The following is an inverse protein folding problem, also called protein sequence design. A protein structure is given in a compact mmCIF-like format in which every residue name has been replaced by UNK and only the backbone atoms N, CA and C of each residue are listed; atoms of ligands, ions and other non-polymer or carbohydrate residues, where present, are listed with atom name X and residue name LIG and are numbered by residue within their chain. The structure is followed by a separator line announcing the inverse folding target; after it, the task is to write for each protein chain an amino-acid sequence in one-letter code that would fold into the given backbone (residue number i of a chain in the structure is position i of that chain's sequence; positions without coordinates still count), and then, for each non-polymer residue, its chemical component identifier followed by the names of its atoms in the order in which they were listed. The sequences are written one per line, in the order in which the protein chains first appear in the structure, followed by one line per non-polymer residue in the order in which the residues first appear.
data_IF_595161689639
#
_entry.id   IF_595161689639
#
_cell.length_a   1.000
_cell.length_b   1.000
_cell.length_c   1.000
_cell.angle_alpha   90.00
_cell.angle_beta   90.00
_cell.angle_gamma   90.00
#
_symmetry.space_group_name_H-M   'P 1'
#
loop_
_entity.id
_entity.type
_entity.pdbx_description
1 polymer ?
#
# COMPACT_ATOMS: atom_id res chain seq x y z
N UNK A 1 22.45 30.11 18.86
CA UNK A 1 23.91 29.88 19.71
C UNK A 1 23.81 28.21 20.02
N UNK A 2 22.78 27.67 20.88
CA UNK A 2 22.01 26.25 21.09
C UNK A 2 21.86 25.51 20.24
N UNK A 3 21.26 25.93 18.95
CA UNK A 3 21.72 25.08 17.71
C UNK A 3 22.32 24.68 16.63
N UNK A 4 23.48 25.67 16.88
CA UNK A 4 24.83 25.35 16.18
C UNK A 4 25.91 24.32 17.37
N UNK A 5 25.20 24.55 18.34
CA UNK A 5 26.25 23.54 19.29
C UNK A 5 25.46 22.13 18.92
N UNK A 6 24.11 21.80 18.90
CA UNK A 6 22.89 20.61 18.98
C UNK A 6 23.63 19.98 17.38
N UNK A 7 23.79 21.09 16.64
CA UNK A 7 23.70 20.18 14.78
C UNK A 7 25.03 19.83 14.53
N UNK A 8 25.99 20.84 15.43
CA UNK A 8 27.82 20.25 15.26
C UNK A 8 27.93 19.00 16.04
N UNK A 9 27.48 18.32 17.46
CA UNK A 9 27.15 16.93 17.96
C UNK A 9 26.58 15.73 17.52
N UNK A 10 25.33 16.52 16.55
CA UNK A 10 24.31 15.60 15.44
C UNK A 10 25.61 15.21 14.34
N UNK A 11 26.22 15.98 13.91
CA UNK A 11 26.93 15.63 12.79
C UNK A 11 28.61 14.58 12.92
N UNK A 12 28.49 15.10 14.18
CA UNK A 12 29.61 13.99 14.98
C UNK A 12 28.72 12.64 15.02
N UNK A 13 27.82 12.71 15.38
CA UNK A 13 27.16 11.31 16.50
C UNK A 13 26.82 10.74 14.48
N UNK A 14 26.36 11.37 14.10
CA UNK A 14 26.13 10.57 12.80
C UNK A 14 27.45 10.17 11.85
N UNK A 15 28.84 10.88 12.06
CA UNK A 15 29.77 10.06 11.44
C UNK A 15 30.39 8.90 12.08
N UNK A 16 30.14 8.70 13.46
CA UNK A 16 30.62 7.89 14.46
C UNK A 16 29.70 6.71 13.78
N UNK A 17 28.55 6.78 13.67
CA UNK A 17 27.51 5.61 13.15
C UNK A 17 27.60 5.16 12.10
N UNK A 18 27.95 6.05 11.12
CA UNK A 18 28.52 5.89 9.64
C UNK A 18 29.64 4.90 9.39
N UNK A 19 30.30 5.56 9.95
CA UNK A 19 32.17 5.31 10.09
C UNK A 19 32.29 3.93 10.87
N UNK A 20 32.45 4.21 12.07
CA UNK A 20 32.72 3.12 13.61
C UNK A 20 31.62 2.32 13.22
N UNK A 21 30.30 2.51 13.32
CA UNK A 21 29.18 1.60 13.43
C UNK A 21 28.60 0.81 12.28
N UNK A 22 29.15 1.44 10.76
CA UNK A 22 28.72 0.97 9.55
C UNK A 22 27.17 1.12 9.21
N UNK A 23 26.55 1.47 10.24
CA UNK A 23 24.72 2.20 10.31
C UNK A 23 24.63 2.97 8.71
N UNK A 24 23.41 2.74 8.11
CA UNK A 24 23.20 3.61 7.35
C UNK A 24 21.86 4.73 7.76
N UNK A 25 22.13 5.71 7.74
CA UNK A 25 21.13 6.95 8.09
C UNK A 25 20.27 6.74 7.50
N UNK A 26 18.81 6.72 7.88
CA UNK A 26 16.97 6.36 7.08
C UNK A 26 16.88 7.99 7.25
N UNK A 27 16.86 8.71 8.33
CA UNK A 27 16.01 9.99 8.36
C UNK A 27 17.00 10.60 9.71
N UNK A 28 17.22 11.94 9.23
CA UNK A 28 17.68 12.71 10.11
C UNK A 28 16.31 14.02 10.52
N UNK A 29 15.89 14.38 11.95
CA UNK A 29 15.42 15.65 12.89
C UNK A 29 16.34 16.14 13.29
N UNK A 30 15.55 17.30 13.63
CA UNK A 30 16.49 18.53 14.69
C UNK A 30 17.35 17.91 15.74
N UNK A 31 16.62 16.93 16.87
CA UNK A 31 16.98 16.07 17.94
C UNK A 31 17.25 14.53 18.11
N UNK A 32 17.04 14.31 16.58
CA UNK A 32 16.73 12.98 16.37
C UNK A 32 17.68 12.24 15.40
N UNK A 33 18.00 10.55 15.52
CA UNK A 33 18.49 10.64 13.36
C UNK A 33 18.14 8.74 13.88
N UNK A 34 17.15 8.38 12.93
CA UNK A 34 17.15 7.34 12.42
C UNK A 34 18.30 6.51 11.70
N UNK A 35 18.17 5.46 12.09
CA UNK A 35 19.73 4.62 11.08
C UNK A 35 19.27 3.39 11.19
N UNK A 36 19.35 2.50 10.05
CA UNK A 36 19.05 1.06 9.97
C UNK A 36 20.63 0.11 10.27
N UNK A 37 20.63 -1.02 11.11
CA UNK A 37 21.21 -1.78 11.39
C UNK A 37 20.72 -3.20 11.26
N UNK A 38 21.51 -3.83 9.97
CA UNK A 38 20.57 -4.76 9.10
C UNK A 38 19.17 -4.68 9.02
N UNK A 39 18.32 -6.10 9.98
CA UNK A 39 16.86 -5.43 10.06
C UNK A 39 16.40 -4.75 10.86
N UNK A 40 17.21 -3.87 11.85
CA UNK A 40 16.94 -3.35 12.84
C UNK A 40 17.01 -1.74 12.08
N UNK A 41 16.23 -1.28 12.63
CA UNK A 41 15.94 0.46 12.67
C UNK A 41 16.19 0.84 14.14
N UNK A 42 17.23 1.61 14.29
CA UNK A 42 16.99 2.31 15.60
C UNK A 42 17.13 3.76 15.62
N UNK A 43 16.43 4.26 16.40
CA UNK A 43 16.58 5.54 16.84
C UNK A 43 17.45 6.01 17.42
N UNK A 44 18.03 7.05 17.46
CA UNK A 44 18.86 7.99 18.38
C UNK A 44 18.25 9.49 18.64
N UNK A 45 17.80 9.36 19.98
CA UNK A 45 17.78 10.90 20.49
C UNK A 45 18.47 11.88 21.12
N UNK A 46 18.93 13.00 20.83
CA UNK A 46 19.54 13.29 21.95
C UNK A 46 18.92 14.37 22.63
N UNK A 47 19.10 14.41 23.67
CA UNK A 47 18.78 15.12 25.21
C UNK A 47 20.14 16.04 25.28
N UNK A 48 19.37 17.32 24.76
CA UNK A 48 20.22 18.38 25.65
C UNK A 48 19.54 19.24 26.58
N UNK A 49 19.69 19.34 27.83
CA UNK A 49 19.71 19.81 29.02
C UNK A 49 20.58 20.97 28.93
N UNK A 50 20.38 21.92 29.90
CA UNK A 50 20.96 22.93 30.25
C UNK A 50 21.61 22.68 31.49
N UNK A 51 20.36 22.87 32.07
CA UNK A 51 20.74 21.56 33.51
C UNK A 51 19.80 20.47 33.74
N UNK A 52 20.49 19.48 33.68
CA UNK A 52 20.37 18.25 33.60
C UNK A 52 19.60 17.35 34.52
N UNK A 53 18.05 16.98 34.62
CA UNK A 53 17.64 16.28 36.22
C UNK A 53 17.23 15.25 35.63
N UNK A 54 16.72 14.45 36.58
CA UNK A 54 16.25 13.02 36.35
C UNK A 54 15.01 12.95 35.70
N UNK A 55 14.38 13.95 36.33
CA UNK A 55 12.96 14.17 35.92
C UNK A 55 12.64 14.29 34.20
N UNK A 56 13.31 15.08 33.71
CA UNK A 56 13.16 15.14 32.20
C UNK A 56 13.46 14.15 31.26
N UNK A 57 14.97 13.71 31.92
CA UNK A 57 15.52 12.39 31.04
C UNK A 57 14.49 11.18 31.03
N UNK A 58 14.02 10.93 32.22
CA UNK A 58 12.89 9.93 32.38
C UNK A 58 11.67 10.25 31.57
N UNK A 59 11.28 11.47 31.44
CA UNK A 59 9.97 11.88 30.14
C UNK A 59 10.85 11.53 28.93
N UNK A 60 11.78 12.16 29.01
CA UNK A 60 12.14 11.88 27.17
C UNK A 60 12.55 10.61 27.05
N UNK A 61 12.94 9.53 27.86
CA UNK A 61 12.95 8.23 27.55
C UNK A 61 11.58 7.69 27.43
N UNK A 62 10.75 7.40 28.50
CA UNK A 62 8.96 7.53 28.14
C UNK A 62 8.57 7.84 26.74
N UNK A 63 8.92 8.95 26.79
CA UNK A 63 8.30 9.89 25.38
C UNK A 63 8.93 8.28 23.99
N UNK A 64 10.31 8.56 24.26
CA UNK A 64 10.84 7.43 22.80
C UNK A 64 10.36 6.18 23.03
N UNK A 65 10.13 5.60 24.73
CA UNK A 65 9.35 4.32 25.00
C UNK A 65 7.59 4.75 24.30
N UNK A 66 7.11 5.57 23.92
CA UNK A 66 5.89 5.67 23.73
C UNK A 66 5.77 5.04 22.24
N UNK A 67 6.90 5.75 21.68
CA UNK A 67 7.00 5.94 19.93
C UNK A 67 7.01 4.42 19.29
N UNK A 68 7.12 3.69 19.65
CA UNK A 68 7.42 1.97 19.96
C UNK A 68 6.90 1.20 18.67
N UNK A 69 6.05 2.05 17.81
CA UNK A 69 5.86 1.34 16.20
C UNK A 69 6.65 1.95 15.14
N UNK A 70 7.17 2.66 15.45
CA UNK A 70 8.12 3.37 14.66
C UNK A 70 9.57 2.46 14.09
N UNK A 71 10.45 2.26 15.59
CA UNK A 71 11.82 1.74 15.48
C UNK A 71 12.06 0.37 16.72
N UNK A 72 12.80 -0.28 15.82
CA UNK A 72 13.10 -1.77 16.92
C UNK A 72 13.91 -1.65 17.79
N UNK A 73 15.22 -0.53 17.77
CA UNK A 73 15.82 -0.09 18.88
C UNK A 73 16.33 1.13 19.14
N UNK A 74 16.12 1.56 20.38
CA UNK A 74 16.37 2.96 20.52
C UNK A 74 17.30 3.48 21.27
N UNK A 75 17.79 4.30 21.47
CA UNK A 75 19.11 4.96 22.27
C UNK A 75 18.88 6.36 22.55
N UNK A 76 18.77 6.74 23.89
CA UNK A 76 19.19 7.84 24.35
C UNK A 76 20.79 8.48 24.44
N UNK A 77 20.77 9.30 23.44
CA UNK A 77 22.36 10.06 23.21
C UNK A 77 21.28 11.43 24.46
N UNK A 78 23.11 11.48 25.70
CA UNK A 78 23.51 12.42 26.55
C UNK A 78 24.62 12.76 26.50
N UNK A 79 24.88 14.35 27.03
CA UNK A 79 26.27 14.93 26.86
C UNK A 79 26.92 14.06 28.52
N UNK A 80 28.13 13.95 28.49
CA UNK A 80 28.99 13.53 29.60
C UNK A 80 28.27 14.17 30.88
N UNK A 81 27.72 15.52 31.12
CA UNK A 81 27.16 15.93 32.76
C UNK A 81 25.77 15.50 32.78
N UNK A 82 24.88 15.13 32.30
CA UNK A 82 23.73 14.83 32.07
C UNK A 82 23.37 13.15 32.57
N UNK A 83 24.67 12.26 31.81
CA UNK A 83 24.94 10.75 32.20
C UNK A 83 24.71 10.52 34.01
N UNK A 84 25.06 11.57 34.99
CA UNK A 84 25.22 11.26 35.67
C UNK A 84 23.12 11.09 36.18
N UNK A 85 22.74 11.67 35.58
CA UNK A 85 21.30 12.07 36.07
C UNK A 85 20.36 10.70 35.27
N UNK A 86 20.63 10.09 34.47
CA UNK A 86 20.27 8.61 33.94
C UNK A 86 20.37 7.65 35.11
N UNK A 87 18.83 7.20 34.83
CA UNK A 87 18.83 5.79 35.85
C UNK A 87 18.99 4.64 35.11
N UNK A 88 19.42 4.27 34.90
CA UNK A 88 20.28 3.00 34.46
C UNK A 88 18.84 1.92 34.61
N UNK A 89 18.16 1.75 35.95
CA UNK A 89 17.28 0.75 36.17
C UNK A 89 16.22 0.75 35.21
N UNK A 90 15.75 2.24 34.91
CA UNK A 90 14.60 3.12 34.05
C UNK A 90 14.63 2.45 32.61
N UNK A 91 15.71 2.92 32.37
CA UNK A 91 16.76 2.83 30.80
C UNK A 91 16.35 0.89 30.54
N UNK A 92 16.82 0.22 31.46
CA UNK A 92 16.97 -1.03 31.44
C UNK A 92 15.07 -1.94 31.29
N UNK A 93 14.25 -1.23 31.86
CA UNK A 93 13.39 -1.69 31.68
C UNK A 93 12.40 -1.30 30.95
N UNK A 94 12.60 0.25 30.05
CA UNK A 94 12.17 0.74 28.51
C UNK A 94 12.79 -0.19 27.45
N UNK A 95 13.99 -1.06 27.98
CA UNK A 95 14.83 -1.32 26.61
C UNK A 95 15.60 -0.43 25.69
N UNK A 96 15.87 0.83 26.72
CA UNK A 96 16.44 1.81 25.69
C UNK A 96 17.96 1.82 26.42
N UNK A 97 19.16 1.89 25.09
CA UNK A 97 20.51 1.86 25.29
C UNK A 97 20.70 3.73 25.64
N UNK A 98 22.01 3.65 26.04
CA UNK A 98 22.16 4.86 26.67
C UNK A 98 23.40 5.37 25.85
N UNK A 99 23.71 6.28 24.87
CA UNK A 99 25.46 6.72 24.29
C UNK A 99 25.52 8.02 25.17
N UNK A 100 26.72 8.21 25.33
CA UNK A 100 27.71 9.26 26.27
C UNK A 100 27.98 9.69 25.05
N UNK A 101 27.91 11.31 25.18
CA UNK A 101 28.57 12.16 24.35
C UNK A 101 29.82 13.36 25.16
N UNK A 102 30.57 12.82 24.82
CA UNK A 102 32.47 13.58 25.81
C UNK A 102 33.33 13.91 25.04
N UNK A 103 34.45 13.70 24.70
CA UNK A 103 35.67 13.51 24.10
C UNK A 103 35.82 12.46 23.23
N UNK A 104 35.36 11.37 23.74
CA UNK A 104 34.79 9.92 22.99
C UNK A 104 33.34 9.67 23.22
N UNK A 105 32.71 9.21 22.36
CA UNK A 105 31.32 8.56 22.04
C UNK A 105 31.90 7.45 22.64
N UNK A 106 30.67 7.18 23.88
CA UNK A 106 30.85 5.67 24.55
C UNK A 106 29.25 5.40 24.19
N UNK A 107 29.24 4.17 23.87
CA UNK A 107 27.77 3.17 24.97
C UNK A 107 28.09 2.98 25.92
N UNK A 108 27.03 3.43 26.73
CA UNK A 108 27.29 2.92 28.00
C UNK A 108 26.25 2.02 28.36
N UNK A 109 25.37 1.24 27.57
CA UNK A 109 24.56 0.39 27.85
C UNK A 109 24.05 0.92 26.47
N UNK A 110 23.69 -1.23 26.04
CA UNK A 110 23.03 -1.31 25.02
C UNK A 110 21.69 -1.08 24.89
N UNK A 111 21.13 -0.95 23.96
CA UNK A 111 18.98 -0.94 23.46
C UNK A 111 19.07 -2.19 23.26
N UNK A 112 17.95 -3.24 24.29
CA UNK A 112 17.74 -4.12 23.83
C UNK A 112 16.47 -4.45 22.80
N UNK A 113 16.83 -5.12 21.78
CA UNK A 113 15.33 -5.44 20.69
C UNK A 113 13.67 -5.11 21.25
N UNK A 114 13.10 -4.02 21.05
CA UNK A 114 11.55 -4.31 21.00
C UNK A 114 10.81 -4.48 20.18
N UNK A 115 9.97 -5.52 20.40
CA UNK A 115 9.08 -6.18 19.67
C UNK A 115 8.27 -4.81 18.80
N UNK A 116 8.31 -4.59 17.50
CA UNK A 116 7.67 -3.52 16.70
C UNK A 116 6.07 -4.15 16.68
N UNK A 117 5.49 -3.33 16.44
CA UNK A 117 4.09 -4.05 15.70
C UNK A 117 3.64 -4.07 14.37
N UNK A 118 5.57 -3.59 13.28
CA UNK A 118 5.77 -3.97 12.29
C UNK A 118 6.52 -5.29 12.86
N UNK A 119 6.07 -6.51 11.86
CA UNK A 119 6.63 -7.71 12.18
C UNK A 119 8.22 -7.35 11.33
N UNK A 120 8.86 -8.07 11.92
CA UNK A 120 9.83 -8.47 11.17
C UNK A 120 9.75 -8.74 9.56
N UNK A 121 10.30 -8.07 8.52
CA UNK A 121 9.71 -8.56 7.02
C UNK A 121 9.80 -9.88 6.79
N UNK A 122 9.19 -10.80 7.37
CA UNK A 122 9.50 -11.98 6.95
C UNK A 122 9.69 -12.15 5.15
N UNK A 123 10.61 -12.31 4.87
CA UNK A 123 11.39 -12.23 3.70
C UNK A 123 10.50 -13.71 2.96
N UNK A 124 9.52 -14.58 3.86
CA UNK A 124 8.25 -15.72 3.06
C UNK A 124 7.42 -14.86 2.64
N UNK A 125 6.57 -13.92 3.84
CA UNK A 125 5.24 -13.27 3.32
C UNK A 125 5.68 -11.88 2.12
N UNK A 126 6.75 -11.71 1.85
CA UNK A 126 7.09 -10.87 0.53
C UNK A 126 7.18 -11.54 -0.34
N UNK A 127 7.40 -12.88 -0.38
CA UNK A 127 7.46 -13.42 -1.30
C UNK A 127 6.11 -14.55 -1.90
N UNK A 128 5.44 -14.04 -0.63
CA UNK A 128 3.88 -15.02 -0.94
C UNK A 128 3.22 -13.54 -1.41
N UNK A 129 3.34 -12.02 -1.35
CA UNK A 129 2.73 -10.93 -1.89
C UNK A 129 3.13 -10.71 -3.34
N UNK A 130 4.49 -11.10 -3.74
CA UNK A 130 5.09 -11.10 -5.04
C UNK A 130 4.23 -12.20 -5.60
N UNK A 131 4.20 -13.10 -5.45
CA UNK A 131 3.58 -14.48 -6.05
C UNK A 131 1.88 -13.90 -6.30
N UNK A 132 1.38 -13.68 -5.30
CA UNK A 132 0.10 -12.96 -5.20
C UNK A 132 -0.18 -11.89 -6.45
N UNK A 133 0.69 -10.99 -6.52
CA UNK A 133 0.89 -9.59 -6.95
C UNK A 133 1.43 -10.29 -8.88
N UNK A 134 2.21 -11.31 -9.02
CA UNK A 134 2.71 -11.87 -10.14
C UNK A 134 0.92 -12.75 -10.88
N UNK A 135 0.16 -13.51 -9.90
CA UNK A 135 -0.82 -13.98 -10.22
C UNK A 135 -1.87 -12.97 -10.57
N UNK A 136 -1.91 -12.11 -9.45
CA UNK A 136 -3.43 -10.58 -10.26
C UNK A 136 -2.50 -10.37 -12.11
N UNK A 137 -1.62 -10.08 -11.68
CA UNK A 137 -1.07 -9.65 -13.19
C UNK A 137 -1.40 -10.14 -14.30
N UNK A 138 -1.23 -11.77 -14.22
CA UNK A 138 -1.84 -12.70 -15.14
C UNK A 138 -2.58 -12.72 -15.22
N UNK A 139 -3.75 -12.59 -14.44
CA UNK A 139 -5.60 -12.76 -14.56
C UNK A 139 -5.83 -11.21 -15.32
N UNK A 140 -5.29 -10.15 -14.76
CA UNK A 140 -5.45 -9.54 -15.68
C UNK A 140 -5.47 -8.86 -16.76
N UNK A 141 -3.88 -9.56 -17.19
CA UNK A 141 -3.54 -9.75 -19.23
C UNK A 141 -4.58 -10.36 -19.62
N UNK A 142 -4.88 -11.43 -18.87
CA UNK A 142 -6.08 -12.84 -20.01
C UNK A 142 -7.48 -11.81 -19.61
N UNK A 143 -7.82 -11.02 -18.82
CA UNK A 143 -9.03 -10.32 -18.96
C UNK A 143 -9.04 -9.07 -20.20
N UNK A 144 -7.98 -8.68 -20.15
CA UNK A 144 -7.78 -7.68 -21.17
C UNK A 144 -7.65 -8.42 -22.33
N UNK A 145 -6.85 -9.58 -22.77
CA UNK A 145 -7.31 -10.37 -23.58
C UNK A 145 -8.74 -10.55 -24.30
N UNK A 146 -9.44 -11.26 -23.44
CA UNK A 146 -10.79 -11.93 -23.47
C UNK A 146 -11.31 -10.43 -24.05
N UNK A 147 -11.64 -9.42 -23.29
CA UNK A 147 -12.04 -8.16 -23.79
C UNK A 147 -11.95 -7.88 -24.95
N UNK A 148 -10.59 -7.67 -25.24
CA UNK A 148 -10.26 -7.34 -26.91
C UNK A 148 -10.91 -8.61 -28.28
N UNK A 149 -10.71 -9.99 -27.64
CA UNK A 149 -11.54 -10.39 -27.97
C UNK A 149 -13.13 -10.18 -28.76
N UNK A 150 -13.58 -9.98 -27.08
CA UNK A 150 -15.48 -9.25 -27.42
C UNK A 150 -15.31 -8.14 -28.19
N UNK A 151 -14.55 -7.07 -28.12
CA UNK A 151 -14.26 -5.78 -28.72
C UNK A 151 -14.54 -6.12 -29.98
N UNK A 152 -13.42 -6.81 -30.69
CA UNK A 152 -13.07 -7.79 -31.53
C UNK A 152 -14.63 -8.04 -32.33
N UNK A 153 -15.14 -9.29 -31.96
CA UNK A 153 -16.09 -10.12 -32.22
C UNK A 153 -17.30 -8.67 -32.16
N UNK A 154 -17.63 -7.76 -31.35
CA UNK A 154 -18.88 -6.80 -31.67
C UNK A 154 -18.77 -6.06 -32.72
N UNK A 155 -17.40 -5.45 -32.88
CA UNK A 155 -16.84 -4.92 -34.50
C UNK A 155 -16.88 -5.74 -35.33
N UNK A 156 -16.76 -7.01 -35.40
CA UNK A 156 -16.81 -8.36 -36.19
C UNK A 156 -18.85 -7.92 -36.78
N UNK A 157 -19.21 -7.81 -36.22
CA UNK A 157 -20.86 -8.15 -35.63
C UNK A 157 -21.70 -6.51 -36.60
N UNK A 158 -21.49 -5.72 -35.91
CA UNK A 158 -21.47 -4.69 -36.46
C UNK A 158 -21.35 -4.10 -37.96
N UNK A 159 -20.33 -4.65 -38.10
CA UNK A 159 -19.77 -4.32 -39.48
C UNK A 159 -20.37 -5.09 -40.65
N UNK A 160 -20.98 -6.26 -40.17
CA UNK A 160 -21.94 -7.04 -41.22
C UNK A 160 -23.26 -6.68 -41.35
N UNK A 161 -23.70 -5.85 -40.50
CA UNK A 161 -24.93 -5.65 -40.50
C UNK A 161 -24.93 -4.17 -41.20
N UNK A 162 -23.94 -3.07 -41.38
CA UNK A 162 -23.87 -2.17 -42.33
C UNK A 162 -23.50 -3.06 -43.62
N UNK A 163 -22.94 -3.81 -43.80
CA UNK A 163 -22.79 -4.53 -45.01
C UNK A 163 -24.09 -5.28 -45.95
N UNK A 164 -25.18 -5.71 -45.15
CA UNK A 164 -26.54 -6.43 -45.04
C UNK A 164 -27.19 -5.43 -45.54
N UNK A 165 -27.34 -4.33 -45.20
CA UNK A 165 -28.35 -3.39 -45.54
C UNK A 165 -28.07 -2.12 -46.98
N UNK A 166 -26.60 -2.39 -47.22
CA UNK A 166 -26.21 -1.75 -48.38
C UNK A 166 -26.49 -3.07 -49.25
N UNK A 167 -26.79 -4.53 -49.26
CA UNK A 167 -27.05 -5.49 -50.79
C UNK A 167 -28.29 -5.63 -50.85
N UNK A 168 -28.81 -5.16 -49.58
CA UNK A 168 -30.67 -4.74 -50.65
C UNK A 168 -31.12 -4.27 -50.94
N UNK A 169 -30.33 -2.60 -50.64
CA UNK A 169 -31.01 -1.27 -51.59
C UNK A 169 -30.90 -1.67 -53.35
N UNK A 170 -30.60 -2.55 -53.64
CA UNK A 170 -29.90 -2.52 -54.74
C UNK A 170 -30.34 -3.55 -56.22
N UNK A 171 -31.96 -4.34 -55.74
CA UNK A 171 -32.38 -5.32 -56.33
C UNK A 171 -33.89 -4.92 -56.60
N UNK A 172 -34.58 -3.13 -55.87
CA UNK A 172 -36.40 -3.15 -55.79
C UNK A 172 -36.46 -2.30 -56.61
N UNK A 173 -35.73 -1.94 -58.13
CA UNK A 173 -36.60 -1.35 -58.98
C UNK A 173 -36.51 -1.66 -60.57
N UNK A 174 -37.01 -2.98 -60.96
CA UNK A 174 -37.53 -2.90 -61.67
C UNK A 174 -38.69 -3.75 -61.60
N UNK A 175 -40.02 -3.88 -62.22
CA UNK A 175 -41.27 -4.59 -61.54
C UNK A 175 -42.27 -3.87 -61.46
N UNK A 176 -43.03 -3.09 -62.70
CA UNK A 176 -44.44 -2.46 -62.63
C UNK A 176 -45.46 -3.27 -62.73
N UNK A 177 -46.70 -2.90 -62.61
CA UNK A 177 -48.13 -3.25 -62.59
C UNK A 177 -49.02 -4.18 -61.99
N UNK A 178 -49.96 -3.17 -61.08
CA UNK A 178 -51.41 -3.67 -61.26
C UNK A 178 -52.02 -5.24 -60.42
N UNK A 179 -53.39 -4.89 -59.46
CA UNK A 179 -54.35 -4.27 -59.52
C UNK A 179 -55.38 -5.14 -58.48
N UNK A 180 -56.08 -4.25 -57.38
CA UNK A 180 -57.37 -5.42 -57.27
C UNK A 180 -57.36 -6.52 -56.19
N UNK A 181 -57.83 -6.29 -55.28
CA UNK A 181 -59.07 -6.56 -54.37
C UNK A 181 -59.26 -7.96 -53.73
N UNK A 182 -59.48 -7.97 -52.10
CA UNK A 182 -59.74 -9.18 -51.87
C UNK A 182 -59.64 -9.36 -50.55
N UNK A 183 -60.51 -9.40 -49.27
CA UNK A 183 -60.17 -9.48 -48.08
C UNK A 183 -59.76 -10.89 -47.66
N UNK A 184 -59.17 -10.78 -46.24
CA UNK A 184 -58.91 -12.23 -45.39
C UNK A 184 -57.94 -11.90 -43.90
N UNK A 185 -58.85 -11.49 -43.02
CA UNK A 185 -58.03 -11.92 -42.16
C UNK A 185 -57.02 -12.79 -41.47
N UNK A 186 -55.87 -12.54 -40.97
CA UNK A 186 -55.02 -13.65 -40.82
C UNK A 186 -53.86 -13.10 -39.78
N UNK A 187 -54.24 -13.81 -38.22
CA UNK A 187 -53.02 -13.14 -36.97
C UNK A 187 -51.76 -13.33 -37.25
N UNK A 188 -51.49 -12.22 -37.28
CA UNK A 188 -49.64 -11.79 -37.13
C UNK A 188 -49.55 -12.72 -35.31
N UNK A 189 -49.31 -13.88 -34.72
CA UNK A 189 -49.14 -14.16 -33.90
C UNK A 189 -47.50 -15.09 -33.32
N UNK A 190 -46.04 -14.38 -33.86
CA UNK A 190 -45.19 -15.18 -33.70
C UNK A 190 -44.73 -15.74 -32.98
N UNK A 191 -44.43 -16.79 -33.40
CA UNK A 191 -43.75 -18.39 -32.90
C UNK A 191 -42.53 -17.72 -32.21
N UNK A 192 -42.89 -18.10 -31.06
CA UNK A 192 -41.78 -17.87 -29.72
C UNK A 192 -40.65 -18.80 -30.00
N UNK A 193 -39.42 -18.42 -29.88
CA UNK A 193 -38.47 -19.48 -30.08
C UNK A 193 -38.29 -20.66 -28.97
N UNK A 194 -37.92 -21.76 -29.14
CA UNK A 194 -38.56 -22.85 -28.52
C UNK A 194 -37.74 -23.02 -26.73
N UNK A 195 -36.60 -22.30 -26.86
CA UNK A 195 -35.93 -22.06 -25.55
C UNK A 195 -36.86 -21.25 -24.38
N UNK A 196 -37.51 -19.89 -25.16
CA UNK A 196 -38.75 -19.54 -24.26
C UNK A 196 -39.78 -20.33 -23.92
N UNK A 197 -40.54 -21.75 -24.44
CA UNK A 197 -41.38 -22.14 -24.24
C UNK A 197 -41.10 -23.09 -22.38
N UNK A 198 -39.46 -23.19 -22.19
CA UNK A 198 -39.39 -23.85 -20.85
C UNK A 198 -38.70 -22.86 -19.81
N UNK A 199 -39.25 -21.29 -20.03
CA UNK A 199 -38.83 -19.98 -18.67
C UNK A 199 -40.17 -20.59 -17.60
N UNK A 200 -40.16 -21.00 -16.57
CA UNK A 200 -40.42 -20.83 -15.68
C UNK A 200 -41.09 -19.80 -15.25
N UNK A 201 -40.29 -18.58 -15.92
CA UNK A 201 -40.63 -16.99 -15.29
C UNK A 201 -42.23 -16.62 -15.98
N UNK A 202 -42.29 -16.98 -17.18
CA UNK A 202 -43.49 -16.79 -18.11
C UNK A 202 -44.86 -17.36 -17.09
N UNK A 203 -44.76 -18.12 -16.60
CA UNK A 203 -46.13 -18.42 -15.99
C UNK A 203 -46.70 -17.38 -14.65
N UNK A 204 -45.06 -17.20 -13.68
CA UNK A 204 -45.42 -16.25 -13.29
C UNK A 204 -45.82 -14.85 -13.76
N UNK A 205 -45.39 -14.48 -14.77
CA UNK A 205 -45.28 -12.85 -15.56
C UNK A 205 -47.01 -13.19 -16.00
N UNK A 206 -47.03 -14.15 -16.41
CA UNK A 206 -48.99 -13.77 -17.18
C UNK A 206 -50.01 -14.12 -16.21
N UNK A 207 -50.03 -14.36 -14.63
CA UNK A 207 -50.61 -14.61 -13.97
C UNK A 207 -50.85 -12.89 -13.03
N UNK A 208 -49.89 -12.38 -12.90
CA UNK A 208 -49.96 -10.63 -12.60
C UNK A 208 -50.62 -9.50 -13.66
N UNK A 209 -50.75 -9.83 -14.74
CA UNK A 209 -51.60 -9.05 -15.65
C UNK A 209 -53.41 -9.15 -15.79
N UNK A 210 -53.76 -9.71 -15.21
CA UNK A 210 -55.25 -9.62 -14.72
C UNK A 210 -55.99 -8.83 -13.97
#
# INVERSE_FOLDING_TARGET
MLDLLLKREMDRLIKWLTEERGMEVVERGEDYVNCRDGNNLVHFRYVYLDIPNEADIAKRAAEVAGSRTAFNKAYLVVDKPAANFVDGKLMRRLGIGIIVMGSEIAEVMASMPMPTARPAVDDGAIAEVMREMKSVRDRLAEVERRVGELEAMIRSRSGREERGEAEEGDKAEEGRVEEGGGGGVGQVQGDVPQFMRENPWLDILGKRGK
#
